data_IF_753514191912
#
_entry.id   IF_753514191912
#
_cell.length_a   1.000
_cell.length_b   1.000
_cell.length_c   1.000
_cell.angle_alpha   90.00
_cell.angle_beta   90.00
_cell.angle_gamma   90.00
#
_symmetry.space_group_name_H-M   'P 1'
#
loop_
_entity.id
_entity.type
_entity.pdbx_description
1 polymer ?
#
# COMPACT_ATOMS: atom_id res chain seq x y z
N UNK A 1 -20.10 -6.34 10.96
CA UNK A 1 -19.07 -6.06 11.50
C UNK A 1 -17.88 -5.80 10.14
N UNK A 2 -17.10 -3.91 10.35
CA UNK A 2 -16.04 -4.12 9.26
C UNK A 2 -14.94 -5.19 9.46
N UNK A 3 -14.69 -6.34 8.63
CA UNK A 3 -13.36 -7.22 8.89
C UNK A 3 -12.38 -6.46 8.40
N UNK A 4 -11.25 -6.59 9.68
CA UNK A 4 -10.44 -5.90 9.18
C UNK A 4 -9.04 -7.06 9.46
N UNK A 5 -9.54 -7.64 8.85
CA UNK A 5 -8.57 -8.54 8.24
C UNK A 5 -8.48 -9.11 6.36
N UNK A 6 -7.19 -10.13 6.23
CA UNK A 6 -7.41 -10.56 4.88
C UNK A 6 -8.34 -10.84 3.97
N UNK A 7 -9.36 -10.69 3.39
CA UNK A 7 -9.63 -10.42 2.17
C UNK A 7 -8.67 -10.41 1.15
N UNK A 8 -8.94 -11.60 -0.27
CA UNK A 8 -7.67 -11.40 -1.19
C UNK A 8 -7.10 -10.12 -1.98
N UNK A 9 -7.53 -8.71 -1.87
CA UNK A 9 -7.29 -7.51 -2.03
C UNK A 9 -6.66 -6.76 -1.23
N UNK A 10 -6.46 -7.20 0.15
CA UNK A 10 -5.79 -6.10 0.77
C UNK A 10 -4.56 -6.62 2.16
N UNK A 11 -3.79 -5.93 1.11
CA UNK A 11 -2.03 -6.74 1.65
C UNK A 11 -1.49 -5.58 2.79
N UNK A 12 -2.08 -5.38 3.86
CA UNK A 12 -1.53 -4.30 4.72
C UNK A 12 -0.17 -4.38 4.69
N UNK A 13 0.69 -5.00 4.32
CA UNK A 13 2.58 -5.12 4.10
C UNK A 13 3.08 -6.15 3.15
N UNK A 14 3.27 -5.84 1.88
CA UNK A 14 4.07 -6.72 1.41
C UNK A 14 5.42 -6.53 1.64
N UNK A 15 6.33 -7.92 1.41
CA UNK A 15 7.87 -7.53 1.44
C UNK A 15 8.67 -8.34 0.26
N UNK A 16 9.51 -7.83 -0.17
CA UNK A 16 10.49 -8.21 -1.38
C UNK A 16 11.95 -8.30 -0.77
N UNK A 17 12.23 -9.07 -1.51
CA UNK A 17 14.17 -9.53 -1.18
C UNK A 17 15.14 -9.51 -2.55
N UNK A 18 16.20 -8.77 -2.43
CA UNK A 18 17.05 -9.10 -3.78
C UNK A 18 18.11 -9.18 -3.22
N UNK A 19 18.88 -9.88 -4.30
CA UNK A 19 20.20 -10.39 -3.62
C UNK A 19 20.83 -9.61 -4.45
N UNK A 20 21.88 -8.72 -4.24
CA UNK A 20 23.06 -7.75 -5.48
C UNK A 20 24.17 -8.49 -5.97
N UNK A 21 24.35 -8.58 -7.23
CA UNK A 21 25.14 -9.38 -8.53
C UNK A 21 26.65 -8.83 -8.27
N UNK A 22 27.01 -7.56 -7.22
CA UNK A 22 28.08 -6.51 -7.28
C UNK A 22 27.54 -5.42 -8.37
N UNK A 23 28.16 -4.15 -7.29
CA UNK A 23 28.27 -2.65 -8.08
C UNK A 23 26.32 -2.22 -8.90
N UNK A 24 25.75 -2.89 -8.05
CA UNK A 24 23.89 -2.76 -7.92
C UNK A 24 23.97 -1.53 -7.72
N UNK A 25 23.13 -0.62 -8.13
CA UNK A 25 22.49 0.93 -7.54
C UNK A 25 21.01 0.76 -7.61
N UNK A 26 20.62 -0.21 -7.88
CA UNK A 26 18.50 -0.44 -8.11
C UNK A 26 18.45 -1.73 -7.83
N UNK A 27 17.09 -2.20 -7.16
CA UNK A 27 16.73 -3.09 -7.31
C UNK A 27 15.09 -2.78 -7.99
N UNK A 28 14.39 -3.77 -9.02
CA UNK A 28 13.30 -3.73 -9.70
C UNK A 28 13.03 -5.26 -10.39
N UNK A 29 11.67 -5.21 -10.94
CA UNK A 29 10.94 -6.49 -11.27
C UNK A 29 11.24 -7.67 -9.93
N UNK A 30 11.35 -8.79 -11.06
CA UNK A 30 10.90 -10.03 -9.58
C UNK A 30 12.04 -9.74 -8.69
N UNK A 31 11.63 -10.51 -7.24
CA UNK A 31 12.54 -10.47 -6.11
C UNK A 31 13.07 -12.24 -6.33
N UNK A 32 13.81 -12.43 -5.24
CA UNK A 32 14.56 -13.81 -5.46
C UNK A 32 13.55 -15.09 -4.75
N UNK A 33 12.50 -14.61 -4.67
CA UNK A 33 11.33 -15.59 -4.60
C UNK A 33 10.40 -15.62 -5.07
N UNK A 34 10.59 -14.95 -6.65
CA UNK A 34 9.87 -14.89 -8.09
C UNK A 34 8.31 -13.75 -7.64
N UNK A 35 8.29 -12.65 -6.33
CA UNK A 35 7.35 -12.11 -6.72
C UNK A 35 8.09 -10.87 -7.29
N UNK A 36 7.02 -10.21 -8.20
CA UNK A 36 6.96 -8.87 -8.88
C UNK A 36 7.11 -7.81 -7.34
N UNK A 37 8.04 -6.83 -7.59
CA UNK A 37 7.76 -5.71 -6.44
C UNK A 37 6.89 -4.52 -7.51
N UNK A 38 5.79 -4.54 -6.15
CA UNK A 38 4.57 -3.61 -7.25
C UNK A 38 4.80 -2.05 -6.07
N UNK A 39 4.35 -1.42 -6.07
CA UNK A 39 4.01 -0.15 -5.53
C UNK A 39 3.29 1.28 -6.55
N UNK A 40 2.59 1.36 -5.46
CA UNK A 40 1.15 2.67 -6.12
C UNK A 40 2.37 4.42 -5.83
N UNK A 41 2.99 4.20 -4.62
CA UNK A 41 3.23 5.44 -4.05
C UNK A 41 4.68 4.59 -3.19
N UNK A 42 5.98 5.35 -3.76
CA UNK A 42 7.36 5.24 -3.50
C UNK A 42 7.28 6.18 -1.64
N UNK A 43 6.34 6.92 -1.05
CA UNK A 43 6.33 7.35 0.19
C UNK A 43 5.90 6.28 1.19
N UNK A 44 5.15 5.28 0.56
CA UNK A 44 4.33 4.38 1.86
C UNK A 44 5.58 2.79 1.45
N UNK A 45 6.96 3.28 1.15
CA UNK A 45 8.12 1.70 1.03
C UNK A 45 9.16 2.25 1.83
N UNK A 46 9.65 1.22 2.95
CA UNK A 46 10.67 1.09 3.73
C UNK A 46 11.68 0.29 2.95
N UNK A 47 13.11 0.58 2.88
CA UNK A 47 14.28 0.28 2.23
C UNK A 47 15.24 0.19 3.10
N UNK A 48 15.83 -1.75 3.46
CA UNK A 48 16.78 -1.77 4.23
C UNK A 48 17.78 -2.52 3.33
N UNK A 49 19.46 -2.15 3.56
CA UNK A 49 20.63 -2.98 2.81
C UNK A 49 21.21 -3.78 4.12
N UNK A 50 21.40 -4.90 3.95
CA UNK A 50 21.65 -5.40 5.10
C UNK A 50 21.32 -5.31 6.40
N UNK A 51 19.86 -4.88 6.84
CA UNK A 51 18.98 -4.78 7.58
C UNK A 51 19.12 -3.52 8.12
N UNK A 52 20.26 -2.70 7.85
CA UNK A 52 20.21 -0.89 7.93
C UNK A 52 19.18 -0.25 6.95
N UNK A 53 18.49 0.61 7.71
CA UNK A 53 16.88 1.42 6.77
C UNK A 53 18.22 2.29 6.00
N UNK A 54 17.54 2.73 4.85
CA UNK A 54 17.91 3.64 4.42
C UNK A 54 17.25 4.89 4.02
N UNK A 55 17.46 5.93 4.12
CA UNK A 55 16.61 7.30 4.31
C UNK A 55 16.30 7.69 2.57
N UNK A 56 15.26 7.66 2.20
CA UNK A 56 14.15 8.30 1.27
C UNK A 56 14.88 9.60 0.46
N UNK A 57 14.75 9.53 -0.40
CA UNK A 57 15.45 11.19 -1.14
C UNK A 57 17.03 11.28 -1.23
N UNK A 58 17.74 10.71 -0.45
CA UNK A 58 19.15 10.76 0.25
C UNK A 58 19.70 9.26 -0.08
N UNK A 59 19.10 8.60 0.29
CA UNK A 59 20.07 6.89 0.10
C UNK A 59 19.31 6.22 -0.89
N UNK A 60 18.36 6.70 -1.20
CA UNK A 60 17.86 5.64 -2.58
C UNK A 60 16.66 7.10 -2.81
N UNK A 61 16.16 6.32 -3.98
CA UNK A 61 14.43 7.07 -4.85
C UNK A 61 13.86 6.02 -5.29
N UNK A 62 12.69 6.40 -6.01
CA UNK A 62 11.22 5.53 -5.96
C UNK A 62 11.11 6.38 -7.71
N UNK A 63 11.85 7.78 -8.40
CA UNK A 63 11.29 7.95 -9.01
C UNK A 63 10.79 7.14 -10.61
N UNK A 64 11.42 6.09 -10.99
CA UNK A 64 10.46 5.45 -11.83
C UNK A 64 9.67 4.53 -11.00
N UNK A 65 9.24 3.63 -11.46
CA UNK A 65 7.91 3.31 -11.08
C UNK A 65 8.94 1.89 -11.32
N UNK A 66 8.01 1.18 -9.93
CA UNK A 66 8.29 -0.01 -9.47
C UNK A 66 10.15 -0.56 -9.48
N UNK A 67 10.60 0.50 -8.84
CA UNK A 67 11.97 0.47 -8.94
C UNK A 67 12.60 1.41 -8.06
N UNK A 68 13.70 0.58 -7.42
CA UNK A 68 13.85 1.47 -5.47
C UNK A 68 15.82 1.73 -6.88
N UNK A 69 16.49 2.91 -6.59
CA UNK A 69 17.21 3.14 -7.37
C UNK A 69 18.18 4.20 -6.33
N UNK A 70 19.55 4.78 -7.10
CA UNK A 70 19.96 5.93 -6.62
C UNK A 70 20.49 4.82 -4.79
N UNK A 71 20.92 3.56 -4.68
CA UNK A 71 21.77 2.94 -3.57
C UNK A 71 22.81 3.19 -3.55
N UNK A 72 23.87 3.39 -3.09
CA UNK A 72 25.45 3.22 -2.91
C UNK A 72 25.28 1.83 -3.54
N UNK A 73 26.79 1.99 -4.40
CA UNK A 73 26.71 0.74 -5.08
C UNK A 73 27.00 -0.58 -3.85
N UNK A 74 26.28 -1.50 -3.95
CA UNK A 74 26.20 -2.98 -3.39
C UNK A 74 27.02 -3.89 -3.96
N UNK A 75 27.62 -4.21 -3.26
CA UNK A 75 28.29 -5.52 -3.16
C UNK A 75 27.66 -6.60 -3.44
N UNK A 76 28.90 -8.26 -3.96
CA UNK A 76 27.74 -9.58 -4.25
C UNK A 76 27.23 -10.18 -3.41
N UNK A 77 25.90 -10.04 -2.92
CA UNK A 77 25.52 -10.70 -1.69
C UNK A 77 24.91 -10.01 -1.22
N UNK A 78 24.80 -8.54 -0.88
CA UNK A 78 24.27 -7.73 -0.57
C UNK A 78 22.75 -8.20 -0.37
N UNK A 79 21.87 -7.87 0.48
CA UNK A 79 20.50 -8.33 0.69
C UNK A 79 19.56 -6.81 0.70
N UNK A 80 19.03 -6.69 -0.23
CA UNK A 80 18.39 -5.40 -0.20
C UNK A 80 16.55 -6.11 0.32
N UNK A 81 15.98 -5.61 1.16
CA UNK A 81 14.26 -6.06 1.98
C UNK A 81 14.07 -4.30 1.60
N UNK A 82 12.35 -4.54 1.10
CA UNK A 82 11.69 -3.44 0.84
C UNK A 82 10.53 -4.01 1.01
N UNK A 83 9.82 -2.88 2.47
CA UNK A 83 8.47 -3.31 2.64
C UNK A 83 7.71 -2.45 2.02
N UNK A 84 6.56 -2.94 1.49
CA UNK A 84 5.56 -1.63 0.47
C UNK A 84 4.42 -1.67 1.79
N UNK A 85 4.20 -0.76 2.15
CA UNK A 85 2.56 -0.29 2.46
C UNK A 85 1.56 -0.12 1.93
N UNK A 86 0.18 -1.10 2.42
CA UNK A 86 -1.23 -0.43 1.45
C UNK A 86 -1.70 0.53 2.28
N UNK A 87 -2.28 1.69 1.28
CA UNK A 87 -3.36 2.46 2.35
C UNK A 87 -4.41 1.61 1.97
N UNK A 88 -5.11 1.43 3.77
CA UNK A 88 -6.03 1.04 4.35
C UNK A 88 -7.13 2.47 4.12
N UNK A 89 -7.98 2.19 3.09
CA UNK A 89 -9.11 3.14 2.93
C UNK A 89 -10.69 2.21 3.58
N UNK A 90 -11.51 3.43 4.55
CA UNK A 90 -12.96 2.92 4.77
C UNK A 90 -13.73 3.34 3.80
N UNK A 91 -14.62 1.98 3.27
CA UNK A 91 -15.37 2.40 2.22
C UNK A 91 -16.29 3.32 3.05
N UNK A 92 -17.14 4.13 2.35
CA UNK A 92 -18.24 5.18 2.46
C UNK A 92 -19.58 4.64 2.22
N UNK A 93 -19.92 4.19 3.17
CA UNK A 93 -21.10 2.81 3.27
C UNK A 93 -22.18 3.50 2.61
N UNK A 94 -22.37 4.52 3.12
CA UNK A 94 -23.52 5.37 2.49
C UNK A 94 -23.32 6.93 2.45
N UNK A 95 -22.67 6.96 1.52
CA UNK A 95 -22.43 8.06 0.58
C UNK A 95 -23.25 9.67 1.32
N UNK A 96 -22.51 10.56 1.78
CA UNK A 96 -22.87 12.03 1.95
C UNK A 96 -23.35 12.66 1.18
N UNK A 97 -23.02 12.48 0.01
CA UNK A 97 -22.83 12.81 -1.07
C UNK A 97 -23.96 12.41 -2.65
N UNK A 98 -23.34 11.08 -2.50
CA UNK A 98 -24.38 10.12 -3.14
C UNK A 98 -25.43 9.62 -3.25
N UNK A 99 -25.50 9.25 -1.91
CA UNK A 99 -26.75 8.71 -0.67
C UNK A 99 -26.51 7.40 -0.66
N UNK A 100 -27.32 6.47 -0.21
CA UNK A 100 -27.23 4.80 -0.13
C UNK A 100 -28.44 4.24 0.10
N UNK A 101 -28.60 2.98 0.06
CA UNK A 101 -30.08 2.02 0.18
C UNK A 101 -29.53 1.68 2.05
N UNK A 102 -30.51 1.79 2.72
CA UNK A 102 -30.48 0.47 3.96
C UNK A 102 -31.70 -0.47 3.58
N UNK A 103 -31.56 -1.14 3.29
CA UNK A 103 -32.57 -2.38 2.88
C UNK A 103 -33.23 -2.78 4.30
N UNK A 104 -32.59 -3.10 5.38
CA UNK A 104 -33.28 -3.21 6.53
C UNK A 104 -33.98 -1.60 7.42
N UNK A 105 -35.06 -2.12 8.55
CA UNK A 105 -35.56 -1.32 9.10
C UNK A 105 -34.45 -0.38 10.06
N UNK A 106 -34.59 0.73 9.46
CA UNK A 106 -34.22 1.60 10.15
C UNK A 106 -34.47 2.36 11.25
N UNK A 107 -33.91 2.70 12.88
CA UNK A 107 -34.53 3.12 14.02
C UNK A 107 -33.81 4.48 14.12
N UNK A 108 -34.64 5.72 13.96
CA UNK A 108 -34.17 7.30 14.25
C UNK A 108 -35.03 7.64 15.82
N UNK A 109 -34.38 7.69 16.08
CA UNK A 109 -34.69 8.28 18.21
C UNK A 109 -34.56 9.62 18.29
N UNK A 110 -34.38 10.32 17.43
CA UNK A 110 -34.33 12.04 17.18
C UNK A 110 -35.38 12.46 15.75
N UNK A 111 -35.34 13.54 15.44
CA UNK A 111 -36.21 14.06 13.71
C UNK A 111 -35.70 13.35 13.07
N UNK A 112 -36.03 13.18 11.80
CA UNK A 112 -35.76 12.66 10.67
C UNK A 112 -36.58 14.10 9.67
N UNK A 113 -35.72 14.94 9.02
CA UNK A 113 -35.69 15.50 8.22
C UNK A 113 -35.56 14.66 6.93
N UNK A 114 -36.68 15.26 5.47
CA UNK A 114 -36.83 14.28 4.46
C UNK A 114 -36.22 15.85 3.57
N UNK A 115 -35.70 15.62 2.84
CA UNK A 115 -35.76 16.65 1.19
C UNK A 115 -36.00 15.58 0.28
N UNK A 116 -36.90 16.03 -0.43
CA UNK A 116 -37.56 15.55 -1.61
C UNK A 116 -38.71 14.59 -1.41
N UNK A 117 -39.21 13.36 -1.97
CA UNK A 117 -40.47 12.75 -2.10
C UNK A 117 -40.06 11.16 -1.21
N UNK A 118 -41.07 11.17 -0.65
CA UNK A 118 -41.51 9.92 0.45
C UNK A 118 -42.42 9.00 -0.42
N UNK A 119 -41.87 7.85 -1.19
CA UNK A 119 -42.91 6.66 -1.37
C UNK A 119 -42.76 5.59 -0.54
N UNK A 120 -44.50 5.48 -0.52
CA UNK A 120 -44.63 4.48 0.37
C UNK A 120 -45.46 3.59 0.24
#
# INVERSE_FOLDING_TARGET
>A
MPYIGRQGEFGIRNRFQYLASADDTSVSGSDANGVTMTFSDGLYIDVYLNGVKLKAGEDYNTTTANTVAGISAMSANDEVEIIVYDAFTVADTVSATDGGTFSGNVAMSGTLGVTGNVTM
#
